data_IF_630178145616
#
_entry.id   IF_630178145616
#
_cell.length_a   1.000
_cell.length_b   1.000
_cell.length_c   1.000
_cell.angle_alpha   90.00
_cell.angle_beta   90.00
_cell.angle_gamma   90.00
#
_symmetry.space_group_name_H-M   'P 1'
#
loop_
_entity.id
_entity.type
_entity.pdbx_description
1 polymer ?
#
# COMPACT_ATOMS: atom_id res chain seq x y z
N UNK A 1 14.55 -11.64 0.67
CA UNK A 1 13.30 -11.62 0.74
C UNK A 1 12.00 -12.33 0.80
N UNK A 2 11.86 -13.23 -0.32
CA UNK A 2 10.87 -14.15 -0.14
C UNK A 2 10.86 -15.26 1.01
N UNK A 3 12.49 -15.77 1.52
CA UNK A 3 12.32 -16.65 2.13
C UNK A 3 12.17 -16.03 3.67
N UNK A 4 12.18 -14.52 3.94
CA UNK A 4 12.26 -13.84 5.20
C UNK A 4 10.48 -13.99 5.62
N UNK A 5 10.24 -13.64 4.50
CA UNK A 5 8.32 -13.67 4.93
C UNK A 5 8.11 -14.95 5.16
N UNK A 6 8.27 -16.08 4.02
CA UNK A 6 8.36 -17.41 4.58
C UNK A 6 8.58 -17.53 5.93
N UNK A 7 9.82 -17.33 6.31
CA UNK A 7 9.86 -17.90 7.78
C UNK A 7 9.12 -16.98 9.23
N UNK A 8 8.80 -15.80 8.62
CA UNK A 8 8.15 -14.83 9.64
C UNK A 8 6.44 -16.24 9.89
N UNK A 9 6.29 -16.51 8.55
CA UNK A 9 4.58 -17.08 8.37
C UNK A 9 4.70 -18.53 9.12
N UNK A 10 5.77 -18.85 9.24
CA UNK A 10 5.83 -20.66 9.63
C UNK A 10 6.22 -19.96 11.12
N UNK A 11 6.87 -19.24 11.55
CA UNK A 11 6.84 -19.13 13.15
C UNK A 11 6.12 -18.74 13.70
N UNK A 12 5.32 -17.92 13.23
CA UNK A 12 3.59 -17.45 13.61
C UNK A 12 2.72 -18.56 13.66
N UNK A 13 2.76 -19.40 12.88
CA UNK A 13 1.59 -20.35 12.56
C UNK A 13 2.07 -21.69 13.84
N UNK A 14 2.76 -21.76 14.58
CA UNK A 14 3.37 -22.44 15.63
C UNK A 14 3.66 -23.63 15.99
N UNK A 15 3.60 -24.51 14.59
CA UNK A 15 3.49 -25.95 13.98
C UNK A 15 4.54 -26.33 14.44
N UNK A 16 5.51 -25.43 14.42
CA UNK A 16 7.10 -25.70 14.46
C UNK A 16 7.44 -25.43 15.91
N UNK A 17 7.48 -26.29 16.82
CA UNK A 17 8.72 -26.05 17.95
C UNK A 17 10.32 -25.13 18.08
N UNK A 18 10.58 -24.71 18.65
CA UNK A 18 12.03 -23.66 17.70
C UNK A 18 12.60 -25.02 18.19
N UNK A 19 13.35 -26.23 18.30
CA UNK A 19 14.25 -26.69 17.76
C UNK A 19 13.89 -27.36 16.22
N UNK A 20 12.51 -27.51 15.69
CA UNK A 20 12.51 -27.84 14.46
C UNK A 20 12.50 -26.60 13.49
N UNK A 21 12.10 -25.59 14.51
CA UNK A 21 12.24 -24.30 13.30
C UNK A 21 13.74 -23.69 13.21
N UNK A 22 14.70 -24.16 14.19
CA UNK A 22 16.22 -24.09 14.32
C UNK A 22 16.58 -24.79 13.03
N UNK A 23 16.56 -26.38 12.86
CA UNK A 23 16.86 -27.01 11.89
C UNK A 23 16.65 -26.01 10.44
N UNK A 24 15.20 -25.89 10.56
CA UNK A 24 14.75 -25.28 8.98
C UNK A 24 15.62 -24.36 8.55
N UNK A 25 16.00 -23.32 9.66
CA UNK A 25 16.85 -22.26 9.15
C UNK A 25 17.87 -22.45 8.93
N UNK A 26 18.95 -23.82 9.22
CA UNK A 26 19.68 -24.27 8.76
C UNK A 26 19.69 -24.57 7.47
N UNK A 27 18.69 -25.14 7.29
CA UNK A 27 18.39 -25.78 5.67
C UNK A 27 18.27 -24.91 4.81
N UNK A 28 17.25 -23.56 5.25
CA UNK A 28 17.23 -22.46 4.19
C UNK A 28 18.59 -21.71 3.79
N UNK A 29 19.70 -21.85 4.82
CA UNK A 29 20.64 -20.94 4.83
C UNK A 29 21.61 -21.78 3.95
N UNK A 30 21.60 -23.03 3.98
CA UNK A 30 22.16 -23.94 3.00
C UNK A 30 21.78 -23.96 1.29
N UNK A 31 20.17 -23.24 0.80
CA UNK A 31 19.80 -22.78 -0.11
C UNK A 31 20.55 -22.14 -0.59
N UNK A 32 21.47 -21.23 0.04
CA UNK A 32 21.88 -20.15 -1.19
C UNK A 32 22.64 -20.12 -2.54
N UNK A 33 22.16 -19.22 -3.26
CA UNK A 33 23.40 -19.39 -4.58
C UNK A 33 24.91 -19.25 -4.16
N UNK A 34 25.57 -20.51 -4.79
CA UNK A 34 26.99 -20.64 -4.68
C UNK A 34 27.74 -19.16 -4.80
N UNK A 35 29.02 -19.42 -4.32
CA UNK A 35 29.98 -18.50 -4.07
C UNK A 35 30.24 -17.18 -5.22
N UNK A 36 30.08 -18.56 -6.65
CA UNK A 36 31.13 -18.78 -7.80
C UNK A 36 29.57 -18.57 -8.86
N UNK A 37 28.79 -18.23 -8.75
CA UNK A 37 27.43 -17.78 -9.35
C UNK A 37 27.91 -17.01 -10.70
N UNK A 38 27.24 -16.95 -11.45
CA UNK A 38 27.49 -15.59 -12.28
C UNK A 38 25.92 -15.56 -12.78
N UNK A 39 25.61 -14.12 -12.80
CA UNK A 39 24.62 -13.55 -13.07
C UNK A 39 24.28 -12.98 -14.38
N UNK A 40 23.52 -12.95 -14.79
CA UNK A 40 23.19 -12.16 -16.33
C UNK A 40 23.20 -10.89 -15.69
N UNK A 41 22.39 -10.74 -15.04
CA UNK A 41 22.32 -8.75 -14.64
C UNK A 41 22.61 -8.92 -13.29
N UNK A 42 23.12 -7.46 -12.78
CA UNK A 42 23.09 -7.43 -10.82
C UNK A 42 22.83 -6.12 -11.06
N UNK A 43 21.81 -5.72 -10.07
CA UNK A 43 21.32 -4.46 -9.77
C UNK A 43 21.47 -4.25 -8.27
N UNK A 44 22.36 -3.14 -8.27
CA UNK A 44 22.78 -2.37 -6.84
C UNK A 44 21.66 -1.20 -6.50
N UNK A 45 20.88 -1.02 -5.64
CA UNK A 45 19.86 -0.34 -5.47
C UNK A 45 19.97 0.53 -3.41
N UNK A 46 20.86 1.37 -3.73
CA UNK A 46 20.87 2.25 -2.32
C UNK A 46 19.47 2.59 -1.47
N UNK A 47 19.07 1.40 -0.73
CA UNK A 47 17.45 1.62 -0.34
C UNK A 47 17.80 2.93 0.54
N UNK A 48 18.68 3.70 1.02
CA UNK A 48 18.31 4.90 2.08
C UNK A 48 18.03 5.88 1.15
N UNK A 49 18.01 6.06 -0.21
CA UNK A 49 17.73 6.97 -0.71
C UNK A 49 16.30 7.08 -1.42
N UNK A 50 15.46 6.23 -1.76
CA UNK A 50 14.27 5.62 -1.58
C UNK A 50 13.25 6.79 -1.02
N UNK A 51 12.93 8.07 -1.24
CA UNK A 51 11.56 8.66 -1.02
C UNK A 51 9.97 7.78 -1.65
N UNK A 52 9.35 8.18 -0.56
CA UNK A 52 8.10 8.12 -0.37
C UNK A 52 7.55 8.43 -1.63
N UNK A 53 6.72 6.98 -2.02
CA UNK A 53 6.82 7.02 -3.52
C UNK A 53 4.62 6.89 -3.60
N UNK A 54 4.38 7.23 -4.77
CA UNK A 54 2.75 6.99 -4.79
C UNK A 54 2.19 7.06 -6.79
N UNK A 55 1.78 6.22 -6.71
CA UNK A 55 1.06 5.83 -8.17
C UNK A 55 0.56 7.04 -8.83
N UNK A 56 0.48 7.72 -9.85
CA UNK A 56 -0.48 8.31 -10.46
C UNK A 56 -0.89 8.06 -11.18
N UNK A 57 -0.70 7.23 -12.05
CA UNK A 57 -1.73 6.29 -13.46
C UNK A 57 -2.11 5.35 -13.28
N UNK A 58 -2.87 4.47 -14.35
CA UNK A 58 -3.51 3.17 -13.86
C UNK A 58 -2.48 1.69 -13.71
N UNK A 59 -1.31 2.31 -13.50
CA UNK A 59 -0.37 0.80 -13.70
C UNK A 59 0.56 0.96 -12.21
N UNK A 60 0.92 0.35 -11.29
CA UNK A 60 1.71 0.41 -10.57
C UNK A 60 3.22 0.85 -11.08
N UNK A 61 3.50 1.11 -12.34
CA UNK A 61 4.93 1.52 -13.17
C UNK A 61 4.94 2.72 -13.12
N UNK A 62 3.69 3.07 -13.46
CA UNK A 62 2.83 4.49 -13.23
C UNK A 62 3.28 5.71 -11.92
N UNK A 63 4.73 5.72 -10.91
CA UNK A 63 4.77 6.11 -10.04
C UNK A 63 5.67 7.33 -9.72
N UNK A 64 5.61 8.54 -9.20
CA UNK A 64 6.55 9.11 -8.31
C UNK A 64 6.86 9.28 -7.09
N UNK A 65 7.82 10.22 -6.41
CA UNK A 65 8.38 10.58 -5.59
C UNK A 65 6.88 11.74 -5.09
N UNK A 66 6.25 11.19 -4.04
CA UNK A 66 5.53 12.40 -3.24
C UNK A 66 5.72 14.02 -3.04
N UNK A 67 6.60 14.41 -3.37
CA UNK A 67 7.22 15.62 -3.50
C UNK A 67 6.92 16.14 -5.42
N UNK A 68 7.34 15.04 -6.46
CA UNK A 68 7.79 14.92 -7.83
C UNK A 68 6.67 15.20 -8.51
N UNK A 69 6.81 15.59 -9.39
CA UNK A 69 6.01 16.69 -10.26
C UNK A 69 5.07 15.47 -11.05
N UNK A 70 3.48 15.27 -11.36
CA UNK A 70 3.37 13.90 -12.22
C UNK A 70 3.89 14.57 -13.61
N UNK A 71 4.23 12.99 -14.11
CA UNK A 71 4.80 13.29 -16.16
C UNK A 71 3.81 13.66 -16.61
N UNK A 72 3.46 14.96 -17.46
CA UNK A 72 2.83 15.54 -18.37
C UNK A 72 3.24 14.47 -19.96
N UNK A 73 2.50 14.76 -20.65
CA UNK A 73 2.47 14.53 -22.26
C UNK A 73 4.01 14.99 -22.84
N UNK A 74 3.90 16.25 -22.15
CA UNK A 74 5.22 16.99 -22.57
C UNK A 74 6.87 16.51 -22.75
N UNK A 75 6.80 15.88 -21.60
CA UNK A 75 8.30 15.09 -20.62
C UNK A 75 8.23 13.22 -21.25
N UNK A 76 7.18 13.13 -22.02
CA UNK A 76 6.79 11.53 -22.17
C UNK A 76 8.18 11.42 -23.66
N UNK A 77 8.43 10.53 -23.94
CA UNK A 77 8.71 9.83 -25.13
C UNK A 77 7.52 9.70 -25.78
N UNK A 78 7.99 9.62 -27.41
CA UNK A 78 6.24 8.88 -28.35
C UNK A 78 5.89 8.40 -28.34
N UNK A 79 6.30 6.71 -27.49
CA UNK A 79 5.49 5.94 -27.76
C UNK A 79 4.88 5.95 -26.24
N UNK A 80 4.91 6.25 -25.71
CA UNK A 80 4.16 6.47 -24.20
C UNK A 80 3.45 7.52 -23.90
N UNK A 81 3.42 8.29 -24.45
CA UNK A 81 2.36 9.60 -24.74
C UNK A 81 0.91 9.60 -24.45
N UNK A 82 0.45 8.18 -25.72
CA UNK A 82 -0.92 7.96 -25.69
C UNK A 82 -1.54 7.25 -24.19
N UNK A 83 -0.41 6.89 -23.49
CA UNK A 83 -0.69 5.27 -22.68
C UNK A 83 -0.94 7.15 -21.43
N UNK A 84 0.29 7.94 -20.93
CA UNK A 84 0.22 9.37 -20.03
C UNK A 84 -1.20 9.45 -20.47
N UNK A 85 -1.72 10.02 -21.27
CA UNK A 85 -2.86 11.08 -22.16
C UNK A 85 -3.77 9.91 -21.60
N UNK A 86 -4.58 8.72 -21.81
CA UNK A 86 -5.36 8.27 -21.72
C UNK A 86 -5.40 7.91 -19.67
N UNK A 87 -4.22 8.00 -19.33
CA UNK A 87 -4.18 7.34 -18.15
C UNK A 87 -3.92 8.87 -17.21
N UNK A 88 -3.81 9.66 -17.23
CA UNK A 88 -4.17 11.30 -16.75
C UNK A 88 -5.67 11.51 -17.31
N UNK A 89 -6.04 11.13 -18.40
CA UNK A 89 -7.68 11.14 -18.39
C UNK A 89 -8.78 10.14 -17.60
N UNK A 90 -8.10 9.06 -17.29
CA UNK A 90 -8.94 8.32 -16.29
C UNK A 90 -8.99 8.77 -14.97
N UNK A 91 -7.64 8.99 -14.74
CA UNK A 91 -7.92 9.45 -13.67
C UNK A 91 -7.90 11.00 -13.01
N UNK A 92 -8.88 11.71 -13.89
CA UNK A 92 -9.02 13.03 -13.95
C UNK A 92 -7.77 13.85 -13.40
N UNK A 93 -6.51 13.61 -13.81
CA UNK A 93 -5.73 14.50 -13.57
C UNK A 93 -5.45 15.49 -14.89
N UNK A 94 -5.94 16.77 -14.84
CA UNK A 94 -6.32 17.82 -16.18
C UNK A 94 -5.00 18.84 -15.86
N UNK A 95 -4.88 19.92 -14.64
CA UNK A 95 -3.80 20.66 -14.48
C UNK A 95 -2.77 20.43 -13.20
N UNK A 96 -3.03 19.26 -12.74
CA UNK A 96 -2.73 19.35 -11.39
C UNK A 96 -1.42 18.86 -12.22
N UNK A 97 0.14 19.35 -10.76
CA UNK A 97 0.99 19.26 -11.36
C UNK A 97 1.74 18.32 -10.61
N UNK A 98 1.34 18.20 -8.97
CA UNK A 98 1.76 17.49 -8.09
C UNK A 98 0.67 16.44 -7.15
N UNK A 99 1.06 15.11 -6.81
CA UNK A 99 -0.06 14.58 -6.18
C UNK A 99 -0.33 15.51 -4.79
N UNK A 100 0.03 16.59 -4.05
CA UNK A 100 -0.62 17.05 -3.54
C UNK A 100 -1.90 18.11 -3.47
N UNK A 101 -1.95 18.33 -4.89
CA UNK A 101 -3.22 19.12 -5.69
C UNK A 101 -4.00 18.00 -5.71
N UNK A 102 -3.96 16.55 -5.29
CA UNK A 102 -5.23 15.70 -5.60
C UNK A 102 -5.99 15.15 -3.91
N UNK A 103 -6.73 15.71 -4.33
CA UNK A 103 -8.20 15.68 -3.54
C UNK A 103 -8.58 14.28 -3.29
N UNK A 104 -8.64 13.51 -2.00
CA UNK A 104 -9.02 11.98 -2.05
C UNK A 104 -10.17 12.16 -1.11
N UNK A 105 -11.23 11.04 -1.97
CA UNK A 105 -12.72 11.13 -1.29
C UNK A 105 -12.49 9.36 -0.25
N UNK A 106 -11.80 8.62 -0.56
CA UNK A 106 -11.32 7.32 0.27
C UNK A 106 -10.07 6.92 0.90
N UNK A 107 -9.70 6.37 2.11
CA UNK A 107 -8.71 5.71 2.67
C UNK A 107 -8.93 3.90 2.56
N UNK A 108 -7.61 3.01 2.07
CA UNK A 108 -7.82 1.72 1.86
C UNK A 108 -6.56 1.07 2.48
N UNK A 109 -6.10 1.01 3.66
CA UNK A 109 -5.23 0.26 4.59
C UNK A 109 -5.56 -1.30 4.61
N UNK A 110 -4.96 -2.32 3.76
CA UNK A 110 -5.03 -3.36 3.87
C UNK A 110 -4.57 -4.02 2.86
N UNK A 111 -4.67 -5.65 2.10
CA UNK A 111 -4.05 -6.58 1.32
C UNK A 111 -3.03 -7.39 2.50
N UNK A 112 -3.48 -9.04 1.93
CA UNK A 112 -2.19 -9.96 2.45
C UNK A 112 -0.84 -9.12 2.29
N UNK A 113 -0.49 -8.17 1.35
CA UNK A 113 1.24 -7.70 1.46
C UNK A 113 1.26 -6.52 2.79
N UNK A 114 0.64 -5.41 2.45
CA UNK A 114 0.45 -4.32 3.20
C UNK A 114 -0.38 -3.83 4.35
N UNK A 115 -0.76 -4.77 5.40
CA UNK A 115 -1.57 -4.63 6.02
C UNK A 115 -1.13 -6.00 7.29
N UNK A 116 0.59 -6.35 7.75
CA UNK A 116 1.39 -6.73 8.02
C UNK A 116 1.02 -6.16 9.85
N UNK A 117 1.61 -6.42 10.80
CA UNK A 117 1.27 -5.98 12.23
C UNK A 117 2.43 -4.74 12.07
N UNK A 118 3.38 -4.91 11.81
CA UNK A 118 4.16 -4.19 10.95
C UNK A 118 3.69 -2.58 10.97
N UNK A 119 3.31 -2.81 9.64
CA UNK A 119 2.24 -1.79 8.98
C UNK A 119 1.32 -1.10 9.66
N UNK A 120 0.52 -2.07 10.62
CA UNK A 120 -0.69 -1.66 11.18
C UNK A 120 -0.14 -0.97 12.34
N UNK A 121 1.01 -1.08 12.90
CA UNK A 121 1.72 -0.60 14.17
C UNK A 121 2.01 1.43 13.96
N UNK A 122 2.82 0.95 12.53
CA UNK A 122 3.36 2.52 11.53
C UNK A 122 2.39 3.13 11.09
N UNK A 123 1.12 2.39 10.64
CA UNK A 123 -0.10 3.34 10.45
C UNK A 123 -0.68 4.23 11.62
N UNK A 124 -1.17 3.37 13.17
CA UNK A 124 -1.71 3.35 13.96
C UNK A 124 -0.88 4.72 14.48
N UNK A 125 0.34 4.86 14.50
CA UNK A 125 1.16 5.78 15.58
C UNK A 125 0.64 7.40 14.61
N UNK A 126 0.85 7.31 13.10
CA UNK A 126 0.30 8.87 12.42
C UNK A 126 -1.20 9.02 12.40
N UNK A 127 -2.04 8.29 12.96
CA UNK A 127 -3.27 8.44 13.16
C UNK A 127 -3.56 8.61 14.74
N UNK A 128 -2.77 8.36 15.78
CA UNK A 128 -3.26 8.50 16.74
C UNK A 128 -3.58 9.68 17.46
N UNK A 129 -4.83 10.28 18.40
CA UNK A 129 -5.08 10.87 18.43
C UNK A 129 -5.58 12.30 17.54
N UNK A 130 -5.40 11.62 16.40
CA UNK A 130 -6.32 12.33 15.23
C UNK A 130 -7.36 12.00 14.84
N UNK A 131 -7.94 12.66 14.11
CA UNK A 131 -9.31 12.37 12.87
C UNK A 131 -9.27 11.93 11.43
N UNK A 132 -9.93 11.40 10.92
CA UNK A 132 -10.22 11.34 9.51
C UNK A 132 -10.53 12.96 9.03
N UNK A 133 -9.75 13.37 8.02
CA UNK A 133 -10.20 14.53 7.52
C UNK A 133 -11.69 14.26 6.68
N UNK A 134 -12.18 15.83 6.84
CA UNK A 134 -13.54 16.07 6.15
C UNK A 134 -13.87 15.65 4.89
N UNK A 135 -13.17 15.69 4.15
CA UNK A 135 -13.08 15.08 2.18
C UNK A 135 -13.32 13.75 2.58
N UNK A 136 -12.36 12.74 3.87
CA UNK A 136 -12.71 11.63 3.49
C UNK A 136 -14.06 11.14 4.17
N UNK A 137 -14.72 10.65 2.94
CA UNK A 137 -16.05 9.99 3.17
C UNK A 137 -16.06 8.60 3.94
N UNK A 138 -15.34 7.74 3.83
CA UNK A 138 -14.83 6.70 4.57
C UNK A 138 -13.21 6.37 4.46
N UNK A 139 -12.68 5.78 5.13
CA UNK A 139 -11.11 5.16 5.69
C UNK A 139 -11.39 4.00 6.07
N UNK A 140 -11.20 2.28 5.72
CA UNK A 140 -11.00 1.00 6.02
C UNK A 140 -9.78 0.58 6.21
N UNK A 141 -9.27 -0.14 7.42
CA UNK A 141 -8.65 -1.19 7.71
C UNK A 141 -8.87 -2.44 7.72
N UNK A 142 -8.47 -3.37 6.68
CA UNK A 142 -8.61 -4.60 6.99
C UNK A 142 -6.99 -5.34 7.07
N UNK A 143 -7.36 -6.29 8.32
CA UNK A 143 -5.74 -6.62 8.87
C UNK A 143 -5.39 -7.86 7.79
N UNK A 144 -4.36 -8.13 7.29
CA UNK A 144 -3.57 -8.80 6.46
C UNK A 144 -3.70 -10.58 7.07
N UNK A 145 -4.48 -10.96 7.94
CA UNK A 145 -4.86 -12.29 8.53
C UNK A 145 -5.21 -12.44 10.07
N UNK A 146 -5.85 -13.28 9.96
CA UNK A 146 -6.64 -13.88 11.42
C UNK A 146 -5.93 -13.30 12.16
N UNK A 147 -4.81 -14.00 12.14
CA UNK A 147 -3.38 -13.83 13.41
C UNK A 147 -2.90 -11.87 13.55
N UNK A 148 -3.47 -11.65 12.41
CA UNK A 148 -2.19 -10.03 12.77
C UNK A 148 -3.70 -9.75 13.37
N UNK A 149 -5.07 -10.02 12.72
CA UNK A 149 -5.99 -9.07 13.67
C UNK A 149 -6.16 -9.29 14.89
N UNK A 150 -5.96 -10.71 15.60
CA UNK A 150 -6.10 -10.81 16.67
C UNK A 150 -4.77 -10.28 17.59
N UNK A 151 -3.68 -10.50 16.89
CA UNK A 151 -2.49 -9.17 17.49
C UNK A 151 -2.59 -8.24 17.68
N UNK A 152 -2.99 -6.96 16.47
CA UNK A 152 -3.64 -6.18 16.47
C UNK A 152 -4.67 -5.03 17.30
N UNK A 153 -5.64 -5.87 17.38
CA UNK A 153 -6.75 -6.15 18.63
C UNK A 153 -6.01 -6.18 20.23
N UNK A 154 -4.99 -6.91 20.27
CA UNK A 154 -4.33 -7.39 21.99
C UNK A 154 -3.79 -6.06 21.79
N UNK A 155 -3.03 -5.51 21.10
CA UNK A 155 -2.07 -4.09 21.39
C UNK A 155 -2.77 -3.20 21.00
N UNK A 156 -4.55 -3.12 21.54
CA UNK A 156 -5.25 -2.06 20.98
C UNK A 156 -5.15 -0.85 19.52
N UNK A 157 -4.74 -1.71 18.80
CA UNK A 157 -4.89 -1.08 17.54
C UNK A 157 -5.69 -0.70 16.71
N UNK A 158 -6.77 -1.75 16.54
CA UNK A 158 -8.25 -1.49 16.08
C UNK A 158 -8.71 0.18 17.04
N UNK A 159 -8.44 0.41 18.46
CA UNK A 159 -9.21 1.44 18.51
C UNK A 159 -8.62 2.49 18.49
N UNK A 160 -7.47 2.33 18.20
CA UNK A 160 -6.43 3.80 17.77
C UNK A 160 -7.40 4.04 16.01
N UNK A 161 -7.08 3.05 15.32
CA UNK A 161 -8.01 3.28 14.42
C UNK A 161 -9.20 3.72 13.95
N UNK A 162 -10.13 2.71 15.01
CA UNK A 162 -11.67 3.38 15.13
C UNK A 162 -12.07 4.70 15.95
N UNK A 163 -10.96 5.10 16.73
CA UNK A 163 -11.28 6.47 17.42
C UNK A 163 -10.53 7.39 16.58
N UNK A 164 -9.85 7.33 15.46
CA UNK A 164 -9.63 8.13 14.59
C UNK A 164 -10.46 8.37 13.46
N UNK A 165 -11.81 7.60 13.20
CA UNK A 165 -13.02 7.29 12.22
C UNK A 165 -12.53 6.67 11.40
N UNK A 166 -11.49 5.69 11.17
CA UNK A 166 -11.88 4.36 10.06
C UNK A 166 -12.42 3.04 10.91
N UNK A 167 -13.21 2.67 9.77
CA UNK A 167 -14.07 1.25 9.85
C UNK A 167 -12.70 0.41 9.95
N UNK A 168 -12.99 -1.07 11.02
CA UNK A 168 -12.20 -2.30 11.69
C UNK A 168 -12.90 -3.20 11.01
N UNK A 169 -12.24 -4.11 9.61
CA UNK A 169 -13.07 -4.91 9.30
C UNK A 169 -11.91 -6.31 9.40
N UNK A 170 -13.53 -7.39 9.40
CA UNK A 170 -12.28 -8.98 9.23
C UNK A 170 -11.85 -8.48 7.92
N UNK A 171 -10.37 -9.87 8.19
CA UNK A 171 -9.03 -10.37 6.92
C UNK A 171 -10.02 -10.42 6.03
N UNK A 172 -9.46 -10.07 5.00
CA UNK A 172 -9.98 -10.27 3.42
C UNK A 172 -9.45 -9.20 2.53
N UNK A 173 -10.33 -9.31 1.00
CA UNK A 173 -10.19 -8.75 0.13
C UNK A 173 -10.67 -7.57 0.11
N UNK A 174 -11.73 -7.09 0.44
CA UNK A 174 -12.97 -5.91 0.45
C UNK A 174 -12.59 -5.28 -0.31
N UNK A 175 -12.29 -3.69 -0.27
CA UNK A 175 -11.76 -2.76 -1.47
C UNK A 175 -10.87 -3.28 -2.13
N UNK A 176 -10.04 -4.08 -1.79
CA UNK A 176 -8.60 -4.33 -2.90
C UNK A 176 -8.60 -5.18 -4.15
N UNK A 177 -10.41 -5.83 -4.30
CA UNK A 177 -10.94 -6.39 -5.31
C UNK A 177 -12.03 -5.14 -5.99
N UNK A 178 -12.74 -4.90 -4.99
CA UNK A 178 -14.23 -4.40 -5.38
C UNK A 178 -15.29 -5.09 -6.19
N UNK A 179 -15.50 -6.77 -5.16
CA UNK A 179 -16.01 -7.63 -5.34
C UNK A 179 -17.16 -7.69 -4.45
N UNK A 180 -17.31 -6.79 -3.49
CA UNK A 180 -17.66 -6.42 -2.13
C UNK A 180 -18.81 -4.97 -1.92
N UNK A 181 -19.75 -4.65 -1.06
CA UNK A 181 -19.35 -3.22 -0.87
C UNK A 181 -19.08 -2.13 -0.55
N UNK A 182 -17.77 -2.83 -0.22
CA UNK A 182 -16.55 -2.00 -0.10
C UNK A 182 -15.79 -1.56 -1.33
N UNK A 183 -16.25 -0.62 -1.99
CA UNK A 183 -15.99 -0.04 -3.68
C UNK A 183 -16.04 1.61 -3.51
N UNK A 184 -15.23 1.59 -4.90
CA UNK A 184 -15.42 3.38 -5.44
C UNK A 184 -16.93 3.13 -6.02
N UNK A 185 -16.68 4.41 -5.66
CA UNK A 185 -18.43 4.90 -6.72
C UNK A 185 -17.17 5.49 -8.16
N UNK A 186 -17.71 5.64 -8.85
CA UNK A 186 -17.29 6.64 -10.29
C UNK A 186 -16.87 7.69 -10.29
N UNK A 187 -15.63 7.87 -10.36
CA UNK A 187 -14.19 8.62 -10.08
C UNK A 187 -14.37 9.16 -8.92
N UNK A 188 -14.36 8.20 -7.75
CA UNK A 188 -14.03 8.73 -6.41
C UNK A 188 -12.47 8.29 -6.35
N UNK A 189 -11.82 8.84 -5.71
CA UNK A 189 -10.22 8.71 -5.47
C UNK A 189 -9.60 8.04 -4.11
N UNK A 190 -9.34 7.06 -4.45
CA UNK A 190 -8.77 6.44 -3.10
C UNK A 190 -6.64 6.48 -2.82
N UNK A 191 -6.87 6.52 -1.90
CA UNK A 191 -5.41 6.27 -1.42
C UNK A 191 -5.09 4.84 -0.71
N UNK A 192 -4.54 4.12 -1.68
CA UNK A 192 -5.18 2.73 -1.50
C UNK A 192 -3.18 2.08 -1.49
N UNK A 193 -3.27 1.04 -0.46
CA UNK A 193 -2.61 0.02 -0.25
C UNK A 193 -2.64 -1.33 -0.61
N UNK A 194 -3.55 -1.24 -1.58
CA UNK A 194 -3.77 -2.51 -2.43
C UNK A 194 -2.16 -2.82 -3.11
N UNK A 195 -2.33 -3.74 -4.10
CA UNK A 195 -1.26 -4.53 -5.19
C UNK A 195 -1.46 -4.05 -6.49
N UNK A 196 -2.46 -3.34 -6.79
CA UNK A 196 -2.90 -3.17 -7.95
C UNK A 196 -3.94 -1.83 -8.02
N UNK A 197 -3.97 -1.25 -9.27
CA UNK A 197 -4.43 0.11 -9.36
C UNK A 197 -4.85 0.36 -10.95
N UNK A 198 -5.28 -0.82 -12.08
CA UNK A 198 -5.78 -0.84 -13.12
C UNK A 198 -7.36 -0.32 -13.43
N UNK A 199 -7.99 -0.13 -14.29
CA UNK A 199 -8.99 0.45 -14.39
C UNK A 199 -9.82 -0.17 -14.20
N UNK A 200 -10.71 0.38 -13.31
CA UNK A 200 -12.17 -0.47 -12.61
C UNK A 200 -11.25 -1.40 -11.07
N UNK A 201 -10.18 -1.64 -10.53
CA UNK A 201 -9.58 -2.48 -9.36
C UNK A 201 -10.79 -2.43 -8.29
N UNK A 202 -10.88 -1.02 -7.98
CA UNK A 202 -11.53 -1.08 -6.56
C UNK A 202 -12.82 -0.32 -6.65
N UNK A 203 -13.52 -0.14 -8.10
CA UNK A 203 -14.60 -0.29 -8.15
C UNK A 203 -14.76 0.21 -9.91
N UNK A 204 -16.14 0.49 -10.54
CA UNK A 204 -16.21 0.98 -11.61
C UNK A 204 -15.84 2.62 -12.21
N UNK A 205 -15.01 2.86 -12.56
CA UNK A 205 -14.61 4.53 -12.52
C UNK A 205 -13.75 4.64 -11.80
N UNK A 206 -13.39 4.05 -10.33
CA UNK A 206 -12.90 4.44 -9.21
C UNK A 206 -11.57 4.56 -9.53
N UNK A 207 -10.77 5.47 -8.95
CA UNK A 207 -9.20 5.87 -9.14
C UNK A 207 -8.34 5.47 -7.91
N UNK A 208 -7.83 4.74 -8.19
CA UNK A 208 -6.64 4.25 -7.26
C UNK A 208 -5.20 4.52 -7.29
N UNK A 209 -4.81 5.31 -6.14
CA UNK A 209 -3.35 5.32 -6.05
C UNK A 209 -2.89 4.53 -4.55
N UNK A 210 -1.91 3.86 -5.38
CA UNK A 210 -1.32 2.57 -4.73
C UNK A 210 -0.10 3.77 -3.79
N UNK A 211 0.20 3.65 -2.54
CA UNK A 211 0.83 3.99 -1.78
C UNK A 211 1.11 3.17 -0.32
N UNK A 212 2.24 3.50 0.78
CA UNK A 212 2.71 2.83 1.58
C UNK A 212 1.36 3.04 2.88
N UNK A 213 1.49 1.89 3.62
CA UNK A 213 0.69 2.13 4.93
C UNK A 213 0.55 3.52 5.60
N UNK A 214 1.41 4.19 5.97
CA UNK A 214 2.42 5.17 6.47
C UNK A 214 1.78 6.40 5.80
N UNK A 215 1.53 6.07 4.50
CA UNK A 215 1.76 7.44 3.17
C UNK A 215 0.16 7.52 3.22
N UNK A 216 -0.94 5.96 2.73
CA UNK A 216 -2.55 5.89 3.30
C UNK A 216 -2.61 7.03 4.16
N UNK A 217 -2.20 6.44 5.94
CA UNK A 217 -2.78 6.85 6.80
C UNK A 217 -2.45 8.21 7.37
N UNK A 218 -1.51 9.05 6.39
CA UNK A 218 -1.14 10.49 6.46
C UNK A 218 -1.94 11.09 5.65
N UNK A 219 -2.51 10.20 4.41
CA UNK A 219 -3.73 10.48 3.10
C UNK A 219 -4.78 11.07 3.69
N UNK A 220 -5.76 9.99 5.29
CA UNK A 220 -6.97 10.18 5.61
C UNK A 220 -6.92 10.92 6.49
N UNK A 221 -5.61 11.73 7.25
CA UNK A 221 -5.58 12.73 8.53
C UNK A 221 -5.51 13.90 7.20
N UNK A 222 -5.10 14.03 6.64
CA UNK A 222 -5.18 15.54 5.94
C UNK A 222 -5.64 15.25 4.34
N UNK A 223 -6.94 14.85 3.92
CA UNK A 223 -7.10 14.72 2.82
C UNK A 223 -6.67 14.77 1.51
N UNK A 224 -5.40 14.74 1.92
CA UNK A 224 -4.43 15.20 0.80
C UNK A 224 -3.18 14.07 0.89
N UNK A 225 -2.17 14.17 0.21
CA UNK A 225 -0.91 13.04 -0.35
C UNK A 225 -0.07 14.68 0.51
N UNK A 226 1.25 14.14 1.05
CA UNK A 226 2.12 15.40 1.90
C UNK A 226 3.37 13.73 2.52
N UNK A 227 4.07 14.59 3.24
CA UNK A 227 5.48 13.98 4.14
C UNK A 227 4.66 13.38 5.20
N UNK A 228 4.72 12.52 5.50
CA UNK A 228 4.48 11.33 6.88
C UNK A 228 5.28 11.44 7.75
N UNK A 229 6.92 11.95 7.40
CA UNK A 229 7.76 11.90 8.69
C UNK A 229 7.34 13.02 9.34
#
# INVERSE_FOLDING_TARGET
AASDVYKRQVKKNSFLDDELFNQAKQCWKSLRTDDKAVFDNEIEIDVSKIKPQVTWGTSPEMVVNFDDPIPTIIDTNEENKKNVELARTYMGIQNELKLSDLVFDKVFIGSCTNSRIEDLRQAAEIVKGKTIAENISEAIVVPGSGLVKEQAENEGLDKVFTDAGFIWRDPGCSMCLGMNPDQLKPHERCASTSNRNFEGRQGYLGRTHLMSPIMAAFTAINGTVGDPS
#
